data_IF_812722993072
#
_entry.id   IF_812722993072
#
_cell.length_a   1.000
_cell.length_b   1.000
_cell.length_c   1.000
_cell.angle_alpha   90.00
_cell.angle_beta   90.00
_cell.angle_gamma   90.00
#
_symmetry.space_group_name_H-M   'P 1'
#
loop_
_entity.id
_entity.type
_entity.pdbx_description
1 polymer ?
#
# COMPACT_ATOMS: atom_id res chain seq x y z
N UNK A 1 -9.33 -17.13 24.99
CA UNK A 1 -8.58 -16.71 23.21
C UNK A 1 -9.55 -16.84 22.29
N UNK A 2 -10.09 -18.49 22.22
CA UNK A 2 -10.61 -18.97 21.21
C UNK A 2 -12.23 -18.12 21.29
N UNK A 3 -12.66 -17.40 22.30
CA UNK A 3 -14.01 -16.54 22.04
C UNK A 3 -13.95 -15.35 21.77
N UNK A 4 -12.71 -14.53 21.89
CA UNK A 4 -12.67 -13.25 21.33
C UNK A 4 -12.50 -13.52 19.52
N UNK A 5 -11.95 -14.73 18.88
CA UNK A 5 -11.34 -14.26 17.64
C UNK A 5 -13.37 -14.77 17.13
N UNK A 6 -13.86 -15.96 18.06
CA UNK A 6 -15.14 -16.26 17.75
C UNK A 6 -16.43 -15.19 17.52
N UNK A 7 -16.07 -14.19 18.20
CA UNK A 7 -17.10 -12.69 18.56
C UNK A 7 -16.14 -11.89 17.52
N UNK A 8 -15.34 -12.20 17.19
CA UNK A 8 -14.67 -11.19 15.63
C UNK A 8 -15.44 -11.57 14.27
N UNK A 9 -15.40 -13.39 14.21
CA UNK A 9 -15.51 -13.72 12.48
C UNK A 9 -17.46 -13.70 12.97
N UNK A 10 -17.88 -13.36 14.14
CA UNK A 10 -19.51 -13.31 14.36
C UNK A 10 -20.17 -11.91 13.63
N UNK A 11 -19.38 -11.18 13.77
CA UNK A 11 -19.53 -9.71 13.54
C UNK A 11 -19.83 -9.66 12.20
N UNK A 12 -20.98 -9.49 11.45
CA UNK A 12 -21.13 -9.07 10.33
C UNK A 12 -21.31 -7.52 9.94
N UNK A 13 -19.93 -6.94 9.42
CA UNK A 13 -19.72 -5.80 9.13
C UNK A 13 -20.55 -5.77 8.08
N UNK A 14 -21.28 -4.25 7.71
CA UNK A 14 -22.15 -3.60 6.96
C UNK A 14 -20.96 -3.23 5.39
N UNK A 15 -21.16 -3.36 3.88
CA UNK A 15 -20.48 -3.12 3.50
C UNK A 15 -19.69 -1.73 3.45
N UNK A 16 -20.62 -0.61 3.77
CA UNK A 16 -19.56 0.29 4.03
C UNK A 16 -19.02 0.94 5.67
N UNK A 17 -19.21 -0.23 6.50
CA UNK A 17 -18.16 -0.41 7.86
C UNK A 17 -16.75 -1.16 7.18
N UNK A 18 -17.00 -2.04 5.70
CA UNK A 18 -16.41 -3.00 5.41
C UNK A 18 -14.85 -1.71 4.12
N UNK A 19 -16.01 -0.81 3.57
CA UNK A 19 -15.17 0.44 2.96
C UNK A 19 -14.38 1.56 3.90
N UNK A 20 -15.10 1.92 4.79
CA UNK A 20 -14.54 2.78 5.83
C UNK A 20 -13.14 1.97 6.50
N UNK A 21 -13.65 0.90 7.10
CA UNK A 21 -12.44 0.35 7.50
C UNK A 21 -11.30 0.59 6.48
N UNK A 22 -11.32 -0.15 5.47
CA UNK A 22 -10.52 -0.14 4.43
C UNK A 22 -9.44 1.51 4.09
N UNK A 23 -10.75 2.00 3.94
CA UNK A 23 -10.09 3.88 3.77
C UNK A 23 -9.16 4.12 4.67
N UNK A 24 -10.24 3.46 5.97
CA UNK A 24 -9.02 4.53 7.24
C UNK A 24 -7.93 3.84 7.51
N UNK A 25 -7.54 2.69 6.53
CA UNK A 25 -6.31 1.56 6.89
C UNK A 25 -5.76 2.63 6.07
N UNK A 26 -6.30 2.24 4.24
CA UNK A 26 -5.76 2.69 3.50
C UNK A 26 -5.04 3.54 3.20
N UNK A 27 -6.15 4.56 3.18
CA UNK A 27 -5.75 5.82 3.30
C UNK A 27 -4.10 6.71 3.94
N UNK A 28 -3.71 6.65 4.95
CA UNK A 28 -2.75 6.81 5.66
C UNK A 28 -1.61 5.87 5.18
N UNK A 29 -1.30 4.57 4.53
CA UNK A 29 -0.57 3.90 3.97
C UNK A 29 -0.30 4.14 2.76
N UNK A 30 -1.26 4.92 1.68
CA UNK A 30 -1.35 5.10 0.78
C UNK A 30 -0.92 6.40 0.67
N UNK A 31 -1.13 7.73 1.53
CA UNK A 31 -0.20 9.04 1.94
C UNK A 31 1.24 9.17 2.04
N UNK A 32 1.53 7.68 2.46
CA UNK A 32 2.95 7.70 2.93
C UNK A 32 3.68 6.51 1.96
N UNK A 33 3.34 6.28 1.22
CA UNK A 33 3.86 5.11 -0.09
C UNK A 33 4.15 6.59 -1.28
N UNK A 34 2.80 7.46 -1.29
CA UNK A 34 3.34 8.46 -2.16
C UNK A 34 4.63 9.47 -1.49
N UNK A 35 3.86 9.92 -0.17
CA UNK A 35 5.21 10.74 0.01
C UNK A 35 6.98 9.71 -0.25
N UNK A 36 6.95 9.13 0.36
CA UNK A 36 7.71 8.25 0.25
C UNK A 36 8.66 8.19 -1.61
N UNK A 37 7.54 7.75 -2.71
CA UNK A 37 7.56 7.64 -4.05
C UNK A 37 7.94 9.41 -4.36
N UNK A 38 7.46 10.33 -3.94
CA UNK A 38 8.26 11.60 -4.35
C UNK A 38 9.42 12.02 -3.56
N UNK A 39 9.74 11.47 -2.33
CA UNK A 39 11.20 12.12 -2.01
C UNK A 39 12.52 10.72 -2.26
N UNK A 40 12.30 9.54 -3.07
CA UNK A 40 13.22 9.19 -4.00
C UNK A 40 12.09 8.74 -5.54
N UNK A 41 12.68 10.10 -6.02
CA UNK A 41 12.68 10.46 -7.61
C UNK A 41 13.49 9.42 -8.40
N UNK A 42 14.76 8.89 -7.64
CA UNK A 42 15.73 8.82 -8.57
C UNK A 42 15.23 7.10 -8.88
N UNK A 43 14.47 6.30 -8.68
CA UNK A 43 14.05 5.13 -9.13
C UNK A 43 13.11 5.43 -10.49
N UNK A 44 13.29 6.27 -10.81
CA UNK A 44 12.10 6.28 -11.92
C UNK A 44 12.66 7.02 -13.17
N UNK A 45 14.08 7.31 -13.10
CA UNK A 45 14.49 8.34 -13.89
C UNK A 45 14.99 7.43 -15.71
N UNK A 46 15.29 6.04 -15.50
CA UNK A 46 15.82 5.41 -16.68
C UNK A 46 14.19 4.76 -16.71
N UNK A 47 12.93 5.11 -16.59
CA UNK A 47 12.09 3.55 -16.97
C UNK A 47 11.35 4.60 -18.19
N UNK A 48 11.10 4.21 -19.34
CA UNK A 48 10.17 4.56 -20.58
C UNK A 48 9.15 3.97 -19.98
N UNK A 49 8.49 5.04 -20.47
CA UNK A 49 6.85 5.44 -21.24
C UNK A 49 5.55 4.22 -19.71
N UNK A 50 5.09 3.24 -20.22
CA UNK A 50 4.31 2.32 -19.17
C UNK A 50 5.15 1.84 -18.63
N UNK A 51 6.16 1.65 -18.13
CA UNK A 51 6.87 0.95 -17.26
C UNK A 51 6.98 2.08 -16.34
N UNK A 52 7.54 3.18 -16.63
CA UNK A 52 7.50 4.48 -15.43
C UNK A 52 6.09 4.54 -14.84
N UNK A 53 5.03 4.40 -14.94
CA UNK A 53 4.08 4.37 -14.43
C UNK A 53 3.33 2.49 -13.42
N UNK A 54 3.56 2.03 -14.24
CA UNK A 54 3.64 0.22 -13.40
C UNK A 54 4.74 0.49 -11.90
N UNK A 55 5.89 1.04 -12.61
CA UNK A 55 6.80 1.25 -11.11
C UNK A 55 6.77 2.21 -10.26
N UNK A 56 5.88 3.50 -10.25
CA UNK A 56 5.43 5.00 -9.74
C UNK A 56 4.01 3.80 -9.06
N UNK A 57 3.39 3.07 -9.36
CA UNK A 57 2.33 2.57 -8.61
C UNK A 57 2.31 1.54 -7.55
N UNK A 58 3.49 0.94 -8.22
CA UNK A 58 4.62 -0.60 -7.69
C UNK A 58 5.19 0.26 -6.47
N UNK A 59 5.80 1.56 -6.48
CA UNK A 59 6.28 1.86 -5.69
C UNK A 59 5.46 2.30 -3.97
N UNK A 60 4.31 3.44 -4.66
CA UNK A 60 3.05 3.27 -3.74
C UNK A 60 2.53 2.13 -3.01
N UNK A 61 2.38 1.06 -3.89
CA UNK A 61 1.85 -0.09 -3.37
C UNK A 61 2.47 -0.74 -2.29
N UNK A 62 4.19 -1.08 -2.72
CA UNK A 62 4.80 -1.86 -1.99
C UNK A 62 5.54 -1.16 -1.44
N UNK A 63 5.43 0.15 -0.89
CA UNK A 63 7.14 0.98 -0.51
C UNK A 63 7.40 -0.05 0.73
N UNK A 64 6.59 -0.46 1.91
CA UNK A 64 7.44 -0.84 3.08
C UNK A 64 7.84 -2.27 2.54
N UNK A 65 7.91 -2.74 1.51
CA UNK A 65 8.16 -4.13 1.60
C UNK A 65 9.75 -3.65 0.60
N UNK A 66 9.87 -2.34 -0.25
CA UNK A 66 10.90 -1.63 -0.77
C UNK A 66 12.15 -0.79 0.17
N UNK A 67 11.63 -0.77 0.91
CA UNK A 67 12.72 -0.10 2.17
C UNK A 67 13.43 -1.60 2.65
N UNK A 68 12.61 -2.66 3.05
CA UNK A 68 13.43 -4.08 3.43
C UNK A 68 14.33 -4.62 2.31
N UNK A 69 13.45 -4.51 0.64
CA UNK A 69 14.28 -5.69 -0.41
C UNK A 69 15.27 -4.84 -1.20
N UNK A 70 15.45 -3.32 -1.34
CA UNK A 70 16.24 -2.47 -1.21
C UNK A 70 16.10 -3.04 -2.86
N UNK A 71 15.74 -3.58 -4.04
CA UNK A 71 16.02 -3.85 -5.30
C UNK A 71 15.70 -2.60 -6.30
N UNK A 72 17.01 -2.41 -6.64
CA UNK A 72 16.53 -1.47 -7.99
C UNK A 72 16.07 -2.49 -9.20
N UNK A 73 15.01 -2.07 -9.39
CA UNK A 73 14.67 -2.86 -11.12
C UNK A 73 15.19 -2.35 -11.86
N UNK A 74 15.57 -3.48 -12.46
CA UNK A 74 16.59 -3.16 -14.19
C UNK A 74 16.01 -2.73 -14.97
#
# INVERSE_FOLDING_TARGET
MLSALRRIMDYEMTVAEWIGAALLAGAPYGALGLLVALLKPDHYADADGLYRIAAFVGSVVFWPVLFVTDVCLP
#
